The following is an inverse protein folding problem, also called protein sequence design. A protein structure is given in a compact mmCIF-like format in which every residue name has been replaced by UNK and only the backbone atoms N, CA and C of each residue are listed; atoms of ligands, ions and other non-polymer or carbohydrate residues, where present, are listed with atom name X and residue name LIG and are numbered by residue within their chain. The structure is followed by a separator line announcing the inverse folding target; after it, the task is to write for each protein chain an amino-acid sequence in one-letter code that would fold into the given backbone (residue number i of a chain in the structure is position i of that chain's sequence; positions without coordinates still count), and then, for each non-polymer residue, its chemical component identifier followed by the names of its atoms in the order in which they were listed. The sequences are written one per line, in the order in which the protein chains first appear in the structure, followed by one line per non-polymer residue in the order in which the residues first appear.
data_IF_770401625232
#
_entry.id   IF_770401625232
#
_cell.length_a   1.000
_cell.length_b   1.000
_cell.length_c   1.000
_cell.angle_alpha   90.00
_cell.angle_beta   90.00
_cell.angle_gamma   90.00
#
_symmetry.space_group_name_H-M   'P 1'
#
loop_
_entity.id
_entity.type
_entity.pdbx_description
1 polymer ?
#
# COMPACT_ATOMS: atom_id res chain seq x y z
N UNK A 1 61.78 -8.71 59.85
CA UNK A 1 61.47 -9.42 58.50
C UNK A 1 60.11 -8.83 57.23
N UNK A 2 60.37 -8.11 57.05
CA UNK A 2 59.25 -6.97 56.54
C UNK A 2 59.03 -7.09 54.84
N UNK A 3 57.74 -7.89 54.63
CA UNK A 3 58.05 -8.36 53.11
C UNK A 3 56.97 -6.88 52.24
N UNK A 4 58.34 -6.87 51.22
CA UNK A 4 57.50 -5.54 50.45
C UNK A 4 56.94 -6.66 49.00
N UNK A 5 55.24 -5.90 49.26
CA UNK A 5 54.52 -6.35 48.09
C UNK A 5 54.42 -5.10 46.72
N UNK A 6 55.31 -5.38 45.91
CA UNK A 6 55.01 -4.87 44.64
C UNK A 6 53.75 -5.07 43.69
N UNK A 7 52.96 -4.13 43.71
CA UNK A 7 51.51 -3.74 42.90
C UNK A 7 52.33 -3.66 41.51
N UNK A 8 52.28 -4.38 40.67
CA UNK A 8 52.34 -3.75 38.77
C UNK A 8 50.89 -3.69 38.28
N UNK A 9 51.09 -2.32 37.91
CA UNK A 9 50.02 -1.63 37.31
C UNK A 9 49.95 -1.99 36.11
N UNK A 10 48.97 -2.73 35.44
CA UNK A 10 48.98 -3.28 33.47
C UNK A 10 48.19 -2.31 33.01
N UNK A 11 49.26 -1.44 31.73
CA UNK A 11 47.92 -0.92 31.31
C UNK A 11 47.90 -1.58 29.97
N UNK A 12 46.62 -1.96 30.12
CA UNK A 12 45.72 -2.52 28.33
C UNK A 12 45.66 -1.47 27.57
N UNK A 13 46.54 -1.40 26.45
CA UNK A 13 45.85 -0.30 25.70
C UNK A 13 44.96 -0.68 24.94
N UNK A 14 43.98 0.02 24.38
CA UNK A 14 42.89 -0.47 23.58
C UNK A 14 43.27 -0.24 22.28
N UNK A 15 43.49 -0.70 20.94
CA UNK A 15 43.65 -0.38 19.91
C UNK A 15 42.40 -0.23 18.85
N UNK A 16 41.98 1.19 18.65
CA UNK A 16 40.99 1.08 18.25
C UNK A 16 41.17 1.07 16.70
N UNK A 17 40.24 -0.14 15.81
CA UNK A 17 40.14 -0.32 14.76
C UNK A 17 39.14 0.62 13.99
N UNK A 18 39.99 1.97 14.15
CA UNK A 18 39.21 2.81 13.03
C UNK A 18 38.80 2.05 11.19
N UNK A 19 38.03 1.83 11.13
CA UNK A 19 37.70 0.97 9.79
C UNK A 19 37.85 2.75 8.69
N UNK A 20 38.74 2.75 7.82
CA UNK A 20 38.51 3.72 7.24
C UNK A 20 38.01 3.00 5.59
N UNK A 21 36.68 4.09 5.76
CA UNK A 21 35.47 3.24 4.83
C UNK A 21 36.15 3.75 3.36
N UNK A 22 36.37 3.26 2.19
CA UNK A 22 37.15 3.55 1.13
C UNK A 22 35.60 4.33 0.22
N UNK A 23 36.51 5.61 -0.37
CA UNK A 23 35.36 6.45 -1.28
C UNK A 23 34.96 5.75 -2.68
N UNK A 24 35.34 4.39 -2.66
CA UNK A 24 35.20 3.51 -4.15
C UNK A 24 33.88 3.52 -4.83
N UNK A 25 32.60 4.21 -4.15
CA UNK A 25 31.30 3.43 -4.04
C UNK A 25 30.53 4.84 -5.19
N UNK A 26 31.64 6.26 -5.71
CA UNK A 26 31.17 7.18 -6.29
C UNK A 26 31.49 7.28 -7.75
N UNK A 27 31.14 6.07 -8.59
CA UNK A 27 30.97 6.01 -9.71
C UNK A 27 29.41 6.39 -10.06
N UNK A 28 29.15 7.46 -10.34
CA UNK A 28 27.54 7.04 -11.11
C UNK A 28 27.46 6.84 -13.19
N UNK A 29 27.49 6.04 -12.69
CA UNK A 29 26.93 5.51 -14.05
C UNK A 29 26.14 6.36 -14.47
N UNK A 30 26.16 7.47 -15.30
CA UNK A 30 25.41 8.09 -16.29
C UNK A 30 24.60 7.31 -17.35
N UNK A 31 24.53 6.22 -17.67
CA UNK A 31 24.31 5.72 -18.72
C UNK A 31 23.38 4.66 -18.90
N UNK A 32 22.28 4.85 -18.15
CA UNK A 32 21.02 3.92 -18.09
C UNK A 32 19.60 4.61 -18.16
N UNK A 33 19.59 4.96 -19.55
CA UNK A 33 18.04 5.03 -19.80
C UNK A 33 17.63 4.20 -18.77
N UNK A 34 16.15 4.70 -17.95
CA UNK A 34 15.67 3.79 -16.88
C UNK A 34 14.81 2.75 -17.88
N UNK A 35 15.40 1.47 -17.67
CA UNK A 35 14.80 0.29 -18.16
C UNK A 35 13.07 0.77 -17.81
N UNK A 36 12.28 0.36 -18.67
CA UNK A 36 11.00 0.61 -18.05
C UNK A 36 10.85 -0.24 -16.90
N UNK A 37 10.38 0.36 -15.55
CA UNK A 37 9.92 -1.04 -14.98
C UNK A 37 8.70 -2.03 -15.20
N UNK A 38 9.30 -2.98 -15.71
CA UNK A 38 8.91 -3.89 -16.48
C UNK A 38 8.60 -5.12 -14.79
N UNK A 39 7.44 -6.00 -15.15
CA UNK A 39 7.65 -7.14 -14.13
C UNK A 39 8.71 -8.23 -14.80
N UNK A 40 9.38 -8.53 -13.45
CA UNK A 40 10.07 -9.56 -13.53
C UNK A 40 9.85 -11.27 -13.64
N UNK A 41 10.49 -11.76 -14.80
CA UNK A 41 10.31 -13.60 -15.47
C UNK A 41 10.19 -14.11 -14.21
N UNK A 42 8.58 -14.72 -14.41
CA UNK A 42 8.80 -16.35 -13.64
C UNK A 42 8.01 -15.42 -12.03
N UNK A 43 7.52 -14.16 -12.19
CA UNK A 43 6.57 -13.70 -10.84
C UNK A 43 4.94 -13.05 -11.18
N UNK A 44 4.43 -13.62 -9.94
CA UNK A 44 2.99 -13.26 -10.29
C UNK A 44 2.54 -12.00 -10.63
N UNK A 45 2.05 -11.73 -11.94
CA UNK A 45 1.64 -10.55 -12.24
C UNK A 45 0.20 -10.09 -12.16
N UNK A 46 -0.71 -9.30 -12.06
CA UNK A 46 -1.59 -8.48 -11.86
C UNK A 46 -2.46 -9.43 -12.33
N UNK A 47 -3.57 -10.21 -12.47
CA UNK A 47 -4.39 -10.72 -13.16
C UNK A 47 -5.20 -9.45 -13.91
N UNK A 48 -5.26 -9.06 -15.34
CA UNK A 48 -5.80 -8.43 -15.70
C UNK A 48 -7.32 -8.71 -16.04
N UNK A 49 -8.05 -9.36 -15.91
CA UNK A 49 -9.18 -9.77 -15.23
C UNK A 49 -9.58 -8.80 -14.38
N UNK A 50 -9.19 -8.50 -13.22
CA UNK A 50 -9.50 -7.31 -11.84
C UNK A 50 -9.12 -5.92 -12.29
N UNK A 51 -8.52 -5.80 -13.67
CA UNK A 51 -8.24 -4.40 -14.11
C UNK A 51 -9.18 -3.93 -14.45
N UNK A 52 -10.72 -3.72 -13.64
CA UNK A 52 -12.03 -3.18 -14.06
C UNK A 52 -12.35 -1.79 -13.24
N UNK A 53 -12.66 -0.93 -14.35
CA UNK A 53 -13.33 -0.06 -14.18
C UNK A 53 -14.29 0.74 -12.81
N UNK A 54 -14.22 0.71 -11.90
CA UNK A 54 -15.02 1.32 -10.89
C UNK A 54 -16.00 2.54 -11.30
N UNK A 55 -17.00 2.05 -11.01
CA UNK A 55 -18.32 3.15 -11.62
C UNK A 55 -18.94 3.82 -10.28
N UNK A 56 -19.18 4.79 -10.64
CA UNK A 56 -20.02 5.83 -9.55
C UNK A 56 -20.71 6.83 -10.09
N UNK A 57 -21.37 7.13 -8.74
CA UNK A 57 -22.25 8.43 -9.03
C UNK A 57 -21.87 9.42 -7.89
N UNK A 58 -22.24 10.66 -8.41
CA UNK A 58 -22.08 11.67 -7.49
C UNK A 58 -23.28 11.86 -6.35
N UNK A 59 -22.69 12.63 -5.40
CA UNK A 59 -23.29 12.58 -4.14
C UNK A 59 -23.30 13.87 -3.92
N UNK A 60 -24.44 14.75 -3.51
CA UNK A 60 -24.73 15.93 -3.06
C UNK A 60 -24.44 15.88 -1.21
N UNK A 61 -25.03 14.99 -0.42
CA UNK A 61 -24.92 15.03 0.71
C UNK A 61 -24.27 13.85 1.52
N UNK A 62 -23.40 14.03 3.28
CA UNK A 62 -22.60 13.11 3.21
C UNK A 62 -23.75 13.05 4.83
N UNK A 63 -23.81 12.17 5.37
CA UNK A 63 -23.89 11.71 7.01
C UNK A 63 -24.65 10.46 7.17
N UNK A 64 -24.90 9.54 8.15
CA UNK A 64 -25.52 8.69 8.94
C UNK A 64 -26.42 8.17 8.31
N UNK A 65 -27.52 8.78 8.15
CA UNK A 65 -29.05 8.34 7.58
C UNK A 65 -28.62 8.16 5.94
N UNK A 66 -28.17 9.05 5.51
CA UNK A 66 -27.72 9.15 3.71
C UNK A 66 -26.85 8.09 3.64
N UNK A 67 -26.09 7.57 4.33
CA UNK A 67 -24.84 6.40 4.00
C UNK A 67 -25.57 4.77 4.44
N UNK A 68 -26.86 5.16 5.05
CA UNK A 68 -27.90 3.93 5.08
C UNK A 68 -28.42 3.99 4.29
N UNK A 69 -29.37 4.83 3.73
CA UNK A 69 -30.01 4.68 2.63
C UNK A 69 -29.26 4.23 1.12
N UNK A 70 -28.22 5.15 1.27
CA UNK A 70 -27.56 4.14 -0.02
C UNK A 70 -26.77 2.75 0.28
N UNK A 71 -26.56 2.02 1.23
CA UNK A 71 -26.48 1.19 1.33
C UNK A 71 -27.74 0.06 1.08
N UNK A 72 -29.04 0.60 1.61
CA UNK A 72 -30.31 -0.16 1.53
C UNK A 72 -30.64 -0.29 -0.34
N UNK A 73 -30.27 0.77 -1.08
CA UNK A 73 -30.16 0.41 -2.36
C UNK A 73 -28.70 0.03 -3.26
N UNK A 74 -28.10 -1.11 -2.33
CA UNK A 74 -26.89 -1.72 -2.98
C UNK A 74 -25.59 -0.45 -3.26
N UNK A 75 -25.87 0.53 -2.90
CA UNK A 75 -24.31 1.49 -2.98
C UNK A 75 -23.55 1.42 -1.59
N UNK A 76 -22.19 1.49 -1.58
CA UNK A 76 -21.73 2.30 -0.93
C UNK A 76 -21.34 3.62 -1.06
N UNK A 77 -21.35 4.31 -0.20
CA UNK A 77 -21.16 5.28 0.23
C UNK A 77 -19.45 5.57 0.38
N UNK A 78 -18.78 6.58 -0.73
CA UNK A 78 -17.60 6.50 -0.57
C UNK A 78 -17.23 7.76 -1.06
N UNK A 79 -15.66 8.47 -0.98
CA UNK A 79 -15.16 9.56 -0.57
C UNK A 79 -13.82 9.77 -1.79
N UNK A 80 -13.90 10.76 -2.49
CA UNK A 80 -12.73 10.73 -3.25
C UNK A 80 -11.91 11.78 -2.89
N UNK A 81 -10.61 11.68 -2.65
CA UNK A 81 -9.87 12.98 -2.18
C UNK A 81 -8.87 13.59 -3.41
N UNK A 82 -8.79 14.61 -3.29
CA UNK A 82 -7.56 15.35 -4.36
C UNK A 82 -6.64 14.93 -3.18
N UNK A 83 -5.04 15.52 -3.91
CA UNK A 83 -3.88 14.93 -3.59
C UNK A 83 -3.34 16.85 -3.06
N UNK A 84 -3.91 17.52 -2.45
CA UNK A 84 -3.04 18.21 -1.51
C UNK A 84 -2.21 17.66 -0.15
N UNK A 85 -1.05 17.64 -0.28
CA UNK A 85 -0.15 17.59 0.96
C UNK A 85 -0.36 15.88 2.04
N UNK A 86 -0.45 14.64 1.11
CA UNK A 86 -0.27 13.55 0.84
C UNK A 86 -1.13 12.67 2.05
N UNK A 87 -1.68 13.45 2.97
CA UNK A 87 -2.02 13.14 4.52
C UNK A 87 -3.45 14.04 4.73
N UNK A 88 -3.25 15.49 4.29
CA UNK A 88 -4.41 16.42 4.68
C UNK A 88 -5.12 16.59 3.97
N UNK A 89 -6.48 15.86 3.32
CA UNK A 89 -7.49 15.89 2.42
C UNK A 89 -7.46 17.42 2.22
N UNK A 90 -7.49 17.46 0.49
CA UNK A 90 -7.90 18.91 0.13
C UNK A 90 -9.45 18.39 -0.17
N UNK A 91 -9.71 19.46 -1.45
CA UNK A 91 -10.94 19.25 -2.18
C UNK A 91 -11.72 17.53 -2.27
N UNK A 92 -12.62 17.34 -1.27
CA UNK A 92 -13.04 16.19 -1.41
C UNK A 92 -14.55 16.07 -2.61
N UNK A 93 -14.82 14.81 -3.41
CA UNK A 93 -15.79 14.30 -3.69
C UNK A 93 -16.43 13.20 -3.23
N UNK A 94 -17.52 13.77 -3.03
CA UNK A 94 -18.49 12.52 -2.38
C UNK A 94 -18.63 11.72 -3.63
N UNK A 95 -19.33 10.82 -3.47
CA UNK A 95 -19.79 9.34 -4.12
C UNK A 95 -20.06 8.01 -3.64
N UNK A 96 -20.98 7.83 -5.01
CA UNK A 96 -21.61 6.45 -4.32
C UNK A 96 -21.18 5.07 -5.58
N UNK A 97 -20.64 3.95 -5.05
CA UNK A 97 -19.94 3.04 -6.31
C UNK A 97 -20.74 1.84 -5.48
N UNK A 98 -20.80 0.90 -6.84
CA UNK A 98 -21.73 -0.46 -6.63
C UNK A 98 -21.03 -1.42 -5.50
N UNK A 99 -22.08 -1.75 -4.90
CA UNK A 99 -21.73 -2.73 -3.56
C UNK A 99 -20.96 -4.38 -4.24
N UNK A 100 -21.88 -4.39 -5.40
CA UNK A 100 -21.48 -5.91 -5.54
C UNK A 100 -20.08 -5.84 -6.34
N UNK A 101 -19.55 -4.32 -7.29
CA UNK A 101 -18.43 -4.42 -7.83
C UNK A 101 -17.34 -4.11 -6.30
N UNK A 102 -17.48 -3.39 -5.87
CA UNK A 102 -16.65 -3.88 -4.37
C UNK A 102 -16.55 -4.86 -3.95
N UNK A 103 -17.47 -5.36 -3.42
CA UNK A 103 -17.48 -6.72 -2.76
C UNK A 103 -16.45 -7.93 -3.87
N UNK A 104 -17.09 -8.10 -5.30
CA UNK A 104 -16.46 -8.96 -6.04
C UNK A 104 -14.99 -8.49 -6.38
N UNK A 105 -14.46 -7.55 -6.34
CA UNK A 105 -13.01 -6.88 -6.21
C UNK A 105 -12.54 -7.46 -5.14
N UNK A 106 -13.01 -7.19 -4.30
CA UNK A 106 -12.16 -7.05 -2.63
C UNK A 106 -12.41 -9.25 -2.16
N UNK A 107 -13.23 -9.68 -2.30
CA UNK A 107 -13.28 -11.18 -2.15
C UNK A 107 -11.96 -12.16 -3.35
N UNK A 108 -12.02 -11.06 -4.75
CA UNK A 108 -10.93 -11.72 -5.65
C UNK A 108 -9.61 -11.41 -4.99
N UNK A 109 -9.21 -10.49 -4.94
CA UNK A 109 -7.78 -9.39 -4.47
C UNK A 109 -7.48 -9.59 -3.44
N UNK A 110 -8.40 -9.80 -2.16
CA UNK A 110 -8.13 -9.66 -1.11
C UNK A 110 -7.92 -8.17 -0.32
N UNK A 111 -7.98 -8.22 0.54
CA UNK A 111 -8.34 -6.38 1.43
C UNK A 111 -7.12 -5.97 0.95
N UNK A 112 -6.21 -6.72 1.32
CA UNK A 112 -4.59 -5.70 1.21
C UNK A 112 -4.21 -5.13 -0.24
N UNK A 113 -4.34 -6.41 -1.39
CA UNK A 113 -4.15 -6.06 -2.68
C UNK A 113 -4.86 -4.99 -3.38
N UNK A 114 -6.09 -4.84 -2.88
CA UNK A 114 -7.35 -3.92 -3.33
C UNK A 114 -6.73 -2.37 -3.08
N UNK A 115 -6.42 -2.23 -1.34
CA UNK A 115 -5.56 -0.90 -1.21
C UNK A 115 -4.36 -0.80 -1.95
N UNK A 116 -3.48 -1.84 -2.61
CA UNK A 116 -2.39 -1.32 -2.95
C UNK A 116 -2.40 -1.15 -4.43
N UNK A 117 -3.54 -1.31 -5.43
CA UNK A 117 -3.70 -1.42 -6.35
C UNK A 117 -4.46 0.02 -6.69
N UNK A 118 -4.15 0.42 -8.24
CA UNK A 118 -4.73 1.09 -9.01
C UNK A 118 -5.51 0.87 -9.76
N UNK A 119 -6.93 1.59 -9.82
CA UNK A 119 -8.24 1.54 -10.58
C UNK A 119 -8.33 3.02 -11.02
N UNK A 120 -9.29 2.86 -12.29
CA UNK A 120 -9.31 3.88 -12.67
C UNK A 120 -11.10 4.22 -12.47
N UNK A 121 -11.67 5.47 -12.15
CA UNK A 121 -12.60 5.97 -11.49
C UNK A 121 -13.25 6.73 -12.29
N UNK A 122 -14.41 5.95 -13.24
CA UNK A 122 -15.67 6.87 -13.84
C UNK A 122 -16.93 7.29 -12.50
N UNK A 123 -16.94 8.37 -12.78
CA UNK A 123 -17.88 9.08 -12.25
C UNK A 123 -18.97 9.58 -13.42
N UNK A 124 -20.24 8.94 -13.34
CA UNK A 124 -21.06 8.89 -14.30
C UNK A 124 -22.50 10.00 -13.41
N UNK A 125 -23.40 10.60 -14.12
CA UNK A 125 -24.57 10.92 -13.76
C UNK A 125 -25.51 9.74 -12.99
N UNK A 126 -25.52 8.59 -13.59
CA UNK A 126 -26.29 7.50 -12.95
C UNK A 126 -25.45 6.22 -13.60
N UNK A 127 -26.45 5.06 -12.99
CA UNK A 127 -25.56 3.83 -13.19
C UNK A 127 -26.33 3.36 -14.78
N UNK A 128 -25.33 2.75 -16.01
CA UNK A 128 -26.11 2.46 -17.01
C UNK A 128 -25.69 3.93 -18.43
N UNK A 129 -26.87 4.09 -18.17
CA UNK A 129 -27.06 5.21 -19.36
C UNK A 129 -26.41 6.78 -19.13
N UNK A 130 -25.93 6.96 -17.68
CA UNK A 130 -25.43 8.80 -17.30
C UNK A 130 -24.16 8.92 -18.33
N UNK A 131 -24.66 10.55 -18.13
CA UNK A 131 -23.40 11.02 -18.73
C UNK A 131 -21.90 10.67 -18.39
N UNK A 132 -21.20 10.78 -19.16
CA UNK A 132 -19.56 10.83 -18.19
C UNK A 132 -19.50 11.81 -17.55
N UNK A 133 -19.15 12.12 -16.48
CA UNK A 133 -18.95 13.55 -15.48
C UNK A 133 -17.20 13.13 -15.70
N UNK A 134 -16.88 12.45 -14.76
CA UNK A 134 -15.26 12.45 -14.42
C UNK A 134 -14.67 11.26 -14.90
N UNK A 135 -13.63 11.03 -15.34
CA UNK A 135 -12.63 9.75 -15.35
C UNK A 135 -11.15 10.16 -14.40
N UNK A 136 -11.20 9.69 -13.76
CA UNK A 136 -9.66 9.59 -12.74
C UNK A 136 -9.24 8.52 -12.46
N UNK A 137 -7.81 8.25 -12.19
CA UNK A 137 -7.19 7.29 -11.80
C UNK A 137 -7.31 7.83 -10.25
N UNK A 138 -7.30 6.65 -9.30
CA UNK A 138 -7.49 6.37 -8.15
C UNK A 138 -6.65 5.33 -7.20
N UNK A 139 -6.20 5.50 -5.98
CA UNK A 139 -5.91 4.22 -5.20
C UNK A 139 -6.68 4.29 -4.08
N UNK A 140 -7.05 3.17 -3.78
CA UNK A 140 -8.22 2.91 -2.53
C UNK A 140 -7.17 3.47 -1.22
N UNK A 141 -7.57 3.88 -0.54
CA UNK A 141 -6.75 4.39 0.82
C UNK A 141 -7.21 3.30 2.07
N UNK A 142 -8.51 3.36 2.30
CA UNK A 142 -9.10 2.77 3.56
C UNK A 142 -10.40 2.08 2.67
N UNK A 143 -10.76 0.54 3.57
CA UNK A 143 -11.83 0.08 3.14
C UNK A 143 -12.43 -0.61 4.69
N UNK A 144 -13.60 -0.42 4.74
CA UNK A 144 -14.19 -0.96 6.02
C UNK A 144 -15.27 -1.51 5.52
N UNK A 145 -15.32 -2.85 6.11
CA UNK A 145 -16.07 -4.04 6.15
C UNK A 145 -16.95 -4.45 7.28
N UNK A 146 -18.34 -4.32 7.00
CA UNK A 146 -19.07 -5.30 7.84
C UNK A 146 -18.33 -6.22 8.99
N UNK A 147 -18.57 -6.49 9.79
CA UNK A 147 -17.62 -7.52 10.65
C UNK A 147 -18.14 -9.30 10.58
N UNK A 148 -19.35 -8.79 10.16
CA UNK A 148 -20.16 -10.29 10.66
C UNK A 148 -20.40 -10.85 9.04
N UNK A 149 -20.21 -10.00 8.14
CA UNK A 149 -21.09 -10.33 6.73
C UNK A 149 -20.14 -9.89 5.02
N UNK A 150 -18.86 -9.45 5.73
CA UNK A 150 -18.02 -9.00 5.01
C UNK A 150 -18.45 -8.05 3.58
N UNK A 151 -20.02 -7.32 4.27
CA UNK A 151 -20.38 -6.27 3.51
C UNK A 151 -19.00 -4.78 3.35
N UNK A 152 -18.86 -4.47 2.31
CA UNK A 152 -18.46 -3.20 2.02
C UNK A 152 -19.31 -1.80 2.92
N UNK A 153 -18.61 -1.36 3.73
CA UNK A 153 -19.35 -0.15 4.59
C UNK A 153 -19.45 1.26 3.76
N UNK A 154 -17.68 1.56 3.75
CA UNK A 154 -17.54 2.02 3.40
C UNK A 154 -16.02 2.46 2.62
N UNK A 155 -15.93 3.13 1.19
CA UNK A 155 -14.18 3.05 0.51
C UNK A 155 -13.92 4.35 0.29
N UNK A 156 -12.60 4.76 0.78
CA UNK A 156 -12.08 5.92 0.43
C UNK A 156 -10.90 6.16 -0.71
N UNK A 157 -10.70 6.86 -1.36
CA UNK A 157 -10.37 7.40 -2.54
C UNK A 157 -9.31 8.08 -2.46
N UNK A 158 -8.01 7.74 -3.00
CA UNK A 158 -7.21 9.21 -2.97
C UNK A 158 -7.20 9.02 -4.87
N UNK A 159 -6.99 10.48 -5.50
CA UNK A 159 -6.79 10.94 -6.77
C UNK A 159 -5.25 10.12 -6.76
N UNK A 160 -4.81 9.87 -7.98
CA UNK A 160 -3.61 9.10 -8.22
C UNK A 160 -2.81 9.59 -9.62
N UNK A 161 -3.05 10.51 -10.34
CA UNK A 161 -1.82 10.93 -11.36
C UNK A 161 -0.72 10.86 -11.63
N UNK A 162 -0.54 10.40 -12.79
CA UNK A 162 1.22 9.58 -13.19
C UNK A 162 2.45 10.21 -12.39
N UNK A 163 2.14 11.86 -12.23
CA UNK A 163 3.40 12.72 -11.56
C UNK A 163 3.35 12.33 -9.86
N UNK A 164 2.13 11.86 -9.62
CA UNK A 164 2.07 12.16 -7.77
C UNK A 164 2.99 10.48 -7.33
N UNK A 165 3.55 11.21 -5.65
CA UNK A 165 3.94 10.67 -5.09
C UNK A 165 2.84 10.01 -3.75
N UNK A 166 2.94 8.41 -3.93
CA UNK A 166 1.65 8.26 -2.46
C UNK A 166 2.46 7.27 -1.85
N UNK A 167 1.78 7.20 -0.63
CA UNK A 167 2.41 5.85 0.47
C UNK A 167 1.80 5.19 0.40
N UNK A 168 2.34 4.06 -0.22
CA UNK A 168 1.32 2.50 -0.15
C UNK A 168 1.78 1.30 0.36
N UNK A 169 1.12 1.18 1.03
CA UNK A 169 1.52 -0.03 2.24
C UNK A 169 0.98 -1.40 0.96
N UNK A 170 2.12 -2.19 0.59
CA UNK A 170 2.80 -3.10 -0.30
C UNK A 170 2.49 -4.22 0.49
N UNK A 171 1.66 -5.31 0.15
CA UNK A 171 1.38 -6.93 1.01
C UNK A 171 2.86 -7.96 0.14
N UNK A 172 3.07 -8.36 0.68
CA UNK A 172 4.53 -9.06 0.91
C UNK A 172 4.32 -10.64 0.86
N UNK A 173 4.90 -11.39 -0.64
CA UNK A 173 4.09 -12.68 -0.43
C UNK A 173 5.56 -13.74 -0.51
N UNK A 174 5.78 -14.56 0.15
CA UNK A 174 7.21 -15.05 0.45
C UNK A 174 7.00 -16.52 -0.55
N UNK A 175 7.81 -16.55 -1.06
CA UNK A 175 7.94 -17.97 -1.90
C UNK A 175 8.88 -19.25 -2.01
N UNK A 176 9.01 -20.19 -2.15
CA UNK A 176 10.09 -20.91 -1.75
C UNK A 176 10.45 -21.29 -0.04
N UNK A 177 9.53 -21.68 0.73
CA UNK A 177 9.54 -21.86 1.97
C UNK A 177 9.58 -23.26 2.09
N UNK A 178 9.40 -24.07 0.64
CA UNK A 178 9.20 -25.46 0.65
C UNK A 178 10.68 -26.30 0.45
N UNK A 179 11.80 -25.23 -0.16
CA UNK A 179 12.85 -25.61 -0.83
C UNK A 179 14.03 -25.04 0.70
N UNK A 180 13.66 -24.11 1.67
CA UNK A 180 14.38 -23.99 2.36
C UNK A 180 14.40 -24.50 3.77
N UNK A 181 16.10 -24.92 3.96
CA UNK A 181 16.20 -25.89 4.99
C UNK A 181 16.29 -25.55 6.19
N UNK A 182 15.66 -24.47 6.29
CA UNK A 182 15.59 -23.41 8.23
C UNK A 182 14.19 -24.11 8.23
N UNK A 183 12.99 -24.08 7.48
CA UNK A 183 11.86 -24.35 7.74
C UNK A 183 11.61 -26.00 7.88
N UNK A 184 12.32 -26.76 6.80
CA UNK A 184 12.53 -28.29 6.70
C UNK A 184 12.89 -28.82 7.98
N UNK A 185 13.77 -27.69 8.73
CA UNK A 185 14.26 -28.21 10.13
C UNK A 185 13.67 -28.20 11.50
N UNK A 186 12.38 -27.64 11.16
CA UNK A 186 11.04 -26.99 11.68
C UNK A 186 11.63 -25.61 12.27
N UNK A 187 12.12 -24.62 12.30
CA UNK A 187 12.31 -23.70 12.37
C UNK A 187 11.02 -22.39 11.60
N UNK A 188 10.67 -21.80 12.54
CA UNK A 188 9.97 -20.32 11.52
C UNK A 188 10.84 -19.21 11.54
N UNK A 189 9.69 -18.81 10.63
CA UNK A 189 10.63 -17.50 9.79
C UNK A 189 9.86 -16.54 10.49
N UNK A 190 10.57 -15.45 11.23
CA UNK A 190 10.23 -14.15 11.99
C UNK A 190 10.39 -12.77 10.97
N UNK A 191 8.94 -12.74 10.77
CA UNK A 191 8.78 -11.29 10.27
C UNK A 191 9.09 -9.89 11.07
N UNK A 192 10.19 -9.37 10.86
CA UNK A 192 10.11 -7.45 11.89
C UNK A 192 9.82 -6.48 10.50
N UNK A 193 8.97 -6.30 10.39
CA UNK A 193 8.97 -4.91 9.43
C UNK A 193 9.05 -3.59 10.17
N UNK A 194 10.63 -3.05 9.48
CA UNK A 194 10.31 -1.18 10.19
C UNK A 194 9.38 -0.50 8.86
N UNK A 195 8.94 0.07 9.39
CA UNK A 195 7.91 0.85 8.63
C UNK A 195 9.28 1.89 8.37
N UNK A 196 9.17 2.64 6.96
CA UNK A 196 9.63 3.75 6.07
C UNK A 196 8.62 4.42 6.41
N UNK A 197 8.76 5.58 7.72
CA UNK A 197 7.95 6.70 7.87
C UNK A 197 8.94 7.73 7.29
N UNK A 198 9.05 7.96 5.81
CA UNK A 198 9.47 8.69 5.74
C UNK A 198 8.81 10.28 5.00
#
# INVERSE_FOLDING_TARGET
MATLIHRTLSHSHKTLHLRFFSQAALALDQSSSPSPLTYLEGFPKPDPKYAETILAIPRSTSGKSISAKERKVGRVPSIVFEQEDGQHGGNKRLISVQTNQIRKLVKHLGQSFFLSRLFDLEVRSEFGTGDLIEKVRVLPRMLHLHAGTDAPLNVTFIRAPSNALLKVDIPLVFRGEDVCPGIRKGKNIAMNFIGLDT
#
